data_IF_882983519423
#
_entry.id   IF_882983519423
#
_cell.length_a   1.000
_cell.length_b   1.000
_cell.length_c   1.000
_cell.angle_alpha   90.00
_cell.angle_beta   90.00
_cell.angle_gamma   90.00
#
_symmetry.space_group_name_H-M   'P 1'
#
loop_
_entity.id
_entity.type
_entity.pdbx_description
1 polymer ?
#
# COMPACT_ATOMS: atom_id res chain seq x y z
N UNK A 1 -27.86 -6.53 33.58
CA UNK A 1 -26.89 -7.46 34.11
C UNK A 1 -26.35 -7.29 32.41
N UNK A 2 -24.89 -7.21 32.36
CA UNK A 2 -24.44 -6.79 31.34
C UNK A 2 -23.26 -8.16 31.80
N UNK A 3 -22.81 -9.56 31.00
CA UNK A 3 -21.87 -10.43 31.15
C UNK A 3 -21.15 -10.52 29.64
N UNK A 4 -20.39 -9.97 29.09
CA UNK A 4 -18.63 -10.39 29.42
C UNK A 4 -18.67 -11.32 27.99
N UNK A 5 -18.10 -10.71 26.81
CA UNK A 5 -17.02 -11.27 25.64
C UNK A 5 -15.84 -11.20 25.81
N UNK A 6 -15.34 -11.86 26.87
CA UNK A 6 -13.89 -12.24 26.80
C UNK A 6 -13.18 -13.13 25.96
N UNK A 7 -12.03 -12.50 25.47
CA UNK A 7 -10.52 -13.33 25.43
C UNK A 7 -10.42 -14.41 24.24
N UNK A 8 -10.34 -13.76 23.62
CA UNK A 8 -9.18 -14.91 22.21
C UNK A 8 -8.68 -15.91 23.36
N UNK A 9 -8.49 -17.24 23.12
CA UNK A 9 -7.73 -18.28 23.99
C UNK A 9 -7.22 -18.66 22.54
N UNK A 10 -6.18 -18.23 22.16
CA UNK A 10 -5.36 -19.33 21.47
C UNK A 10 -5.18 -20.17 21.90
N UNK A 11 -5.40 -21.59 20.78
CA UNK A 11 -5.48 -22.89 21.00
C UNK A 11 -4.46 -23.75 21.50
N UNK A 12 -4.62 -23.49 22.77
CA UNK A 12 -3.86 -24.77 23.97
C UNK A 12 -4.65 -25.98 23.90
N UNK A 13 -5.53 -26.62 23.26
CA UNK A 13 -6.24 -27.98 23.42
C UNK A 13 -6.13 -28.21 21.35
N UNK A 14 -5.54 -28.36 20.71
CA UNK A 14 -5.62 -29.34 19.61
C UNK A 14 -5.44 -30.17 19.44
N UNK A 15 -5.38 -31.28 20.80
CA UNK A 15 -4.81 -32.60 20.72
C UNK A 15 -5.59 -34.02 19.71
N UNK A 16 -6.94 -32.71 18.78
CA UNK A 16 -7.62 -34.11 18.45
C UNK A 16 -8.60 -33.49 17.17
N UNK A 17 -7.98 -31.96 17.08
CA UNK A 17 -8.56 -31.82 15.51
C UNK A 17 -8.28 -32.62 14.14
N UNK A 18 -9.19 -33.21 14.08
CA UNK A 18 -8.84 -33.86 12.65
C UNK A 18 -10.26 -33.25 11.86
N UNK A 19 -9.71 -32.66 10.98
CA UNK A 19 -10.17 -32.50 9.23
C UNK A 19 -10.62 -33.36 8.50
N UNK A 20 -11.62 -33.61 8.41
CA UNK A 20 -12.05 -34.62 7.14
C UNK A 20 -11.81 -34.37 6.12
N UNK A 21 -10.72 -34.45 5.55
CA UNK A 21 -10.30 -34.62 3.76
C UNK A 21 -8.75 -33.82 3.94
N UNK A 22 -7.86 -33.80 3.45
CA UNK A 22 -6.57 -32.82 2.90
C UNK A 22 -7.04 -32.08 1.45
N UNK A 23 -8.39 -32.14 1.01
CA UNK A 23 -8.55 -31.70 -0.57
C UNK A 23 -9.27 -30.32 -0.10
N UNK A 24 -8.70 -29.35 -0.79
CA UNK A 24 -9.39 -27.90 -0.93
C UNK A 24 -10.98 -27.66 -1.47
N UNK A 25 -11.82 -27.17 -0.48
CA UNK A 25 -13.12 -26.85 -1.32
C UNK A 25 -13.01 -26.73 -3.20
N UNK A 26 -12.11 -26.42 -4.30
CA UNK A 26 -11.78 -26.56 -5.63
C UNK A 26 -11.60 -27.56 -5.94
N UNK A 27 -10.69 -28.42 -5.09
CA UNK A 27 -10.29 -29.83 -5.21
C UNK A 27 -11.68 -31.35 -5.16
N UNK A 28 -12.27 -30.94 -4.34
CA UNK A 28 -13.36 -31.82 -4.25
C UNK A 28 -14.11 -31.36 -5.45
N UNK A 29 -14.80 -29.91 -5.75
CA UNK A 29 -15.39 -29.61 -7.29
C UNK A 29 -14.88 -30.23 -8.42
N UNK A 30 -13.51 -30.22 -8.76
CA UNK A 30 -12.81 -30.91 -9.47
C UNK A 30 -13.15 -32.21 -10.02
N UNK A 31 -12.58 -33.14 -8.87
CA UNK A 31 -13.03 -33.94 -8.39
C UNK A 31 -14.58 -34.50 -8.98
N UNK A 32 -15.68 -34.02 -8.52
CA UNK A 32 -17.01 -34.01 -8.97
C UNK A 32 -16.91 -33.86 -10.52
N UNK A 33 -16.51 -33.11 -11.07
CA UNK A 33 -16.08 -32.52 -12.42
C UNK A 33 -15.71 -33.73 -13.35
N UNK A 34 -14.33 -34.44 -12.80
CA UNK A 34 -13.58 -35.33 -13.99
C UNK A 34 -14.67 -37.04 -13.80
N UNK A 35 -15.26 -36.91 -12.47
CA UNK A 35 -16.12 -38.53 -12.01
C UNK A 35 -17.46 -38.03 -12.67
N UNK A 36 -17.69 -36.83 -13.28
CA UNK A 36 -19.38 -36.36 -13.90
C UNK A 36 -20.59 -36.41 -13.19
N UNK A 37 -20.06 -36.56 -11.59
CA UNK A 37 -20.85 -36.66 -10.68
C UNK A 37 -21.99 -35.04 -10.38
N UNK A 38 -23.19 -34.86 -9.84
CA UNK A 38 -23.39 -33.79 -9.30
C UNK A 38 -23.24 -33.85 -7.63
N UNK A 39 -23.02 -32.73 -6.92
CA UNK A 39 -22.93 -32.62 -6.24
C UNK A 39 -23.38 -31.36 -5.42
N UNK A 40 -24.62 -31.02 -4.61
CA UNK A 40 -25.09 -29.76 -5.16
C UNK A 40 -24.59 -29.08 -3.38
N UNK A 41 -24.40 -30.02 -2.48
CA UNK A 41 -23.03 -29.63 -1.20
C UNK A 41 -21.99 -28.62 -1.87
N UNK A 42 -21.40 -28.84 -3.17
CA UNK A 42 -19.96 -28.19 -3.76
C UNK A 42 -20.87 -27.63 -5.04
N UNK A 43 -22.28 -27.47 -4.48
CA UNK A 43 -22.34 -26.48 -6.11
C UNK A 43 -22.06 -26.94 -7.12
N UNK A 44 -22.08 -28.50 -7.57
CA UNK A 44 -21.65 -28.73 -9.01
C UNK A 44 -23.23 -29.19 -9.08
N UNK A 45 -23.51 -29.27 -9.94
CA UNK A 45 -24.64 -29.78 -10.87
C UNK A 45 -24.68 -30.20 -12.85
N UNK A 46 -25.38 -31.19 -12.87
CA UNK A 46 -25.02 -31.16 -14.48
C UNK A 46 -25.29 -30.43 -15.43
N UNK A 47 -25.64 -28.90 -14.83
CA UNK A 47 -25.69 -27.95 -15.52
C UNK A 47 -23.86 -27.14 -16.03
N UNK A 48 -23.07 -27.40 -14.83
CA UNK A 48 -21.55 -27.09 -14.29
C UNK A 48 -20.65 -27.79 -14.60
N UNK A 49 -20.84 -29.20 -14.86
CA UNK A 49 -20.29 -30.43 -14.62
C UNK A 49 -18.37 -30.19 -15.62
N UNK A 50 -19.25 -30.06 -16.86
CA UNK A 50 -17.98 -29.69 -18.13
C UNK A 50 -17.49 -28.30 -17.57
N UNK A 51 -18.03 -27.25 -16.76
CA UNK A 51 -16.86 -25.73 -16.99
C UNK A 51 -16.04 -25.98 -15.97
N UNK A 52 -14.70 -25.64 -16.49
CA UNK A 52 -13.66 -25.40 -15.92
C UNK A 52 -12.90 -23.99 -15.73
N UNK A 53 -12.63 -23.73 -14.90
CA UNK A 53 -11.58 -21.94 -14.66
C UNK A 53 -10.59 -22.32 -15.10
N UNK A 54 -10.27 -21.30 -16.58
CA UNK A 54 -9.09 -20.94 -16.58
C UNK A 54 -8.32 -19.93 -16.14
N UNK A 55 -7.02 -20.17 -15.43
CA UNK A 55 -6.34 -19.43 -15.08
C UNK A 55 -5.92 -18.30 -15.36
N UNK A 56 -4.71 -18.46 -16.88
CA UNK A 56 -4.69 -17.76 -17.94
C UNK A 56 -4.16 -18.10 -19.23
N UNK A 57 -4.14 -17.73 -20.09
CA UNK A 57 -3.64 -18.35 -21.31
C UNK A 57 -1.82 -18.58 -21.45
N UNK A 58 -1.48 -19.29 -22.15
CA UNK A 58 -0.11 -19.73 -22.26
C UNK A 58 0.59 -19.32 -23.57
N UNK A 59 -0.38 -19.83 -24.45
CA UNK A 59 -0.24 -19.41 -26.22
C UNK A 59 -1.38 -19.32 -26.86
N UNK A 60 -0.51 -18.95 -28.23
CA UNK A 60 -1.81 -18.98 -29.42
C UNK A 60 -1.41 -19.04 -30.22
N UNK A 61 -2.21 -19.70 -31.11
CA UNK A 61 -2.20 -20.27 -32.82
C UNK A 61 -2.98 -19.76 -33.80
N UNK A 62 -2.75 -18.43 -34.18
CA UNK A 62 -3.44 -17.38 -35.05
C UNK A 62 -4.51 -18.49 -36.27
N UNK A 63 -4.04 -19.04 -37.02
CA UNK A 63 -4.53 -19.74 -38.16
C UNK A 63 -6.10 -20.75 -37.81
N UNK A 64 -5.80 -20.89 -36.38
CA UNK A 64 -6.48 -22.29 -35.88
C UNK A 64 -7.73 -21.45 -34.87
N UNK A 65 -7.79 -20.10 -34.48
CA UNK A 65 -7.71 -19.46 -33.19
C UNK A 65 -7.68 -20.61 -31.82
N UNK A 66 -6.53 -21.16 -31.96
CA UNK A 66 -6.62 -21.92 -30.41
C UNK A 66 -5.49 -21.08 -29.79
N UNK A 67 -5.83 -21.26 -28.44
CA UNK A 67 -5.09 -20.79 -26.90
C UNK A 67 -4.62 -22.11 -26.30
N UNK A 68 -3.10 -21.65 -26.11
CA UNK A 68 -2.65 -22.81 -24.71
C UNK A 68 -3.74 -22.57 -23.58
N UNK A 69 -4.25 -23.37 -22.64
CA UNK A 69 -5.09 -23.09 -21.53
C UNK A 69 -4.30 -23.75 -20.65
N UNK A 70 -3.93 -22.44 -19.71
CA UNK A 70 -3.55 -23.08 -18.01
C UNK A 70 -5.08 -22.97 -17.10
N UNK A 71 -5.23 -24.44 -17.19
CA UNK A 71 -6.25 -24.57 -16.30
C UNK A 71 -5.62 -24.19 -14.74
N UNK A 72 -6.99 -23.85 -13.86
CA UNK A 72 -6.97 -23.53 -12.71
C UNK A 72 -6.48 -24.56 -11.78
N UNK A 73 -5.80 -24.28 -10.47
CA UNK A 73 -6.01 -25.96 -9.66
C UNK A 73 -5.37 -27.07 -10.34
N UNK A 74 -4.74 -27.13 -11.55
CA UNK A 74 -4.02 -28.59 -12.24
C UNK A 74 -2.71 -27.99 -12.44
N UNK A 75 -2.17 -28.75 -12.69
CA UNK A 75 -0.44 -29.13 -13.17
C UNK A 75 -0.01 -28.54 -14.58
N UNK A 76 0.30 -27.81 -14.87
CA UNK A 76 1.15 -27.79 -16.17
C UNK A 76 1.36 -28.26 -17.69
N UNK A 77 1.04 -29.90 -16.97
CA UNK A 77 1.05 -31.12 -17.65
C UNK A 77 0.22 -31.32 -18.36
N UNK A 78 -1.68 -30.97 -18.19
CA UNK A 78 -2.95 -30.82 -18.44
C UNK A 78 -3.42 -29.61 -19.27
N UNK A 79 -2.26 -28.90 -19.21
CA UNK A 79 -2.28 -27.64 -20.46
C UNK A 79 -3.06 -27.97 -21.50
N UNK A 80 -4.38 -27.79 -21.79
CA UNK A 80 -4.92 -28.06 -23.32
C UNK A 80 -5.06 -26.62 -24.19
N UNK A 81 -5.03 -27.49 -25.61
CA UNK A 81 -5.16 -26.24 -26.85
C UNK A 81 -6.79 -26.26 -27.21
N UNK A 82 -7.47 -25.01 -26.64
CA UNK A 82 -8.77 -24.66 -26.92
C UNK A 82 -9.04 -23.69 -27.85
N UNK A 83 -10.05 -23.83 -28.76
CA UNK A 83 -10.69 -22.89 -29.41
C UNK A 83 -11.43 -21.57 -29.18
N UNK A 84 -10.79 -20.55 -29.43
CA UNK A 84 -11.84 -19.40 -29.65
C UNK A 84 -13.15 -19.48 -28.66
N UNK A 85 -13.88 -20.31 -29.68
CA UNK A 85 -15.29 -20.48 -29.09
C UNK A 85 -15.92 -20.89 -28.05
N UNK A 86 -14.87 -21.90 -27.70
CA UNK A 86 -14.92 -22.42 -25.83
C UNK A 86 -14.84 -21.32 -24.89
N UNK A 87 -13.63 -20.60 -24.98
CA UNK A 87 -13.39 -19.83 -23.89
C UNK A 87 -14.07 -18.31 -23.89
N UNK A 88 -15.07 -18.54 -22.98
CA UNK A 88 -15.95 -17.27 -22.37
C UNK A 88 -15.52 -16.32 -21.44
N UNK A 89 -14.07 -16.48 -21.64
CA UNK A 89 -13.20 -15.46 -20.56
C UNK A 89 -12.76 -14.18 -21.60
N UNK A 90 -13.24 -13.48 -21.63
CA UNK A 90 -13.45 -12.16 -22.87
C UNK A 90 -12.13 -11.83 -21.79
N UNK A 91 -12.42 -11.25 -20.46
CA UNK A 91 -11.00 -10.64 -19.48
C UNK A 91 -9.97 -11.43 -20.14
N UNK A 92 -9.76 -12.17 -19.87
CA UNK A 92 -8.34 -12.95 -19.61
C UNK A 92 -7.77 -13.25 -21.08
N UNK A 93 -9.36 -13.45 -22.16
CA UNK A 93 -8.79 -12.95 -23.29
C UNK A 93 -7.85 -12.04 -23.98
N UNK A 94 -8.58 -10.74 -23.91
CA UNK A 94 -8.21 -9.07 -23.40
C UNK A 94 -6.84 -8.95 -23.15
N UNK A 95 -6.75 -9.35 -21.94
CA UNK A 95 -5.15 -9.60 -21.40
C UNK A 95 -4.15 -10.00 -22.26
N UNK A 96 -4.44 -11.15 -22.63
CA UNK A 96 -3.50 -11.74 -22.97
C UNK A 96 -2.99 -11.16 -24.73
N UNK A 97 -3.69 -10.45 -25.46
CA UNK A 97 -3.94 -10.32 -26.16
C UNK A 97 -3.01 -9.00 -25.75
N UNK A 98 -3.28 -7.83 -24.94
CA UNK A 98 -2.82 -7.01 -24.58
C UNK A 98 -0.78 -7.11 -24.20
N UNK A 99 -1.28 -8.23 -23.38
CA UNK A 99 0.76 -8.61 -23.11
C UNK A 99 1.49 -8.99 -24.63
N UNK A 100 0.86 -9.87 -24.95
CA UNK A 100 1.27 -10.08 -26.40
C UNK A 100 1.84 -8.76 -27.56
N UNK A 101 0.42 -7.91 -27.82
CA UNK A 101 1.23 -6.84 -28.58
C UNK A 101 2.03 -5.60 -27.73
N UNK A 102 2.14 -5.80 -26.44
CA UNK A 102 3.45 -5.16 -25.93
C UNK A 102 4.44 -5.35 -25.55
N UNK A 103 4.67 -6.70 -25.89
CA UNK A 103 5.95 -7.97 -25.97
C UNK A 103 6.46 -7.67 -27.37
N UNK A 104 5.56 -7.59 -28.15
CA UNK A 104 5.74 -7.49 -29.51
C UNK A 104 6.27 -5.97 -30.03
N UNK A 105 5.61 -4.78 -29.12
CA UNK A 105 6.31 -3.68 -29.48
C UNK A 105 7.58 -3.19 -29.04
N UNK A 106 7.92 -4.14 -27.51
CA UNK A 106 8.87 -3.55 -26.79
C UNK A 106 10.16 -4.69 -28.10
N UNK A 107 9.86 -5.47 -28.34
CA UNK A 107 11.14 -6.13 -29.46
C UNK A 107 11.55 -5.84 -30.57
N UNK A 108 10.64 -5.07 -31.21
CA UNK A 108 10.60 -4.29 -32.65
C UNK A 108 10.67 -2.83 -32.80
N UNK A 109 10.10 -2.60 -31.54
CA UNK A 109 10.98 -0.75 -31.36
C UNK A 109 9.57 -0.17 -32.00
N UNK A 110 8.94 -0.55 -33.24
CA UNK A 110 7.42 0.03 -33.95
C UNK A 110 6.01 -0.38 -33.59
N UNK A 111 5.31 0.67 -33.05
CA UNK A 111 3.68 -0.22 -33.21
C UNK A 111 3.75 -1.66 -34.36
N UNK A 112 3.15 -2.72 -33.36
CA UNK A 112 3.36 -4.05 -34.60
C UNK A 112 2.47 -3.33 -35.39
N UNK A 113 2.76 -3.82 -37.27
CA UNK A 113 1.65 -3.69 -38.10
C UNK A 113 0.62 -4.43 -37.66
N UNK A 114 -0.58 -4.26 -37.18
CA UNK A 114 -1.79 -4.71 -37.19
C UNK A 114 -2.28 -6.27 -36.95
N UNK A 115 -1.42 -7.26 -36.99
CA UNK A 115 -1.66 -8.83 -36.57
C UNK A 115 -0.55 -9.66 -36.15
N UNK A 116 -0.98 -10.24 -35.36
CA UNK A 116 0.05 -11.17 -34.43
C UNK A 116 0.57 -12.18 -35.29
N UNK A 117 2.12 -12.99 -34.88
CA UNK A 117 2.53 -13.82 -36.01
C UNK A 117 1.91 -15.01 -36.00
N UNK A 118 1.91 -15.78 -37.25
CA UNK A 118 0.86 -17.12 -37.14
C UNK A 118 1.22 -18.26 -35.66
N UNK A 119 2.21 -18.15 -35.47
CA UNK A 119 3.22 -18.79 -34.34
C UNK A 119 4.04 -18.27 -33.50
N UNK A 120 3.70 -18.16 -32.17
CA UNK A 120 4.63 -17.60 -31.55
C UNK A 120 5.91 -18.06 -31.19
N UNK A 121 6.95 -17.34 -31.31
CA UNK A 121 7.94 -18.20 -30.51
C UNK A 121 8.73 -18.40 -29.44
N UNK A 122 9.36 -19.34 -28.83
CA UNK A 122 9.36 -19.67 -27.53
C UNK A 122 9.82 -18.98 -26.25
N UNK A 123 10.66 -17.94 -26.88
CA UNK A 123 10.40 -16.27 -26.06
C UNK A 123 9.75 -15.88 -25.57
N UNK A 124 8.47 -15.56 -26.42
CA UNK A 124 7.27 -15.04 -26.53
C UNK A 124 6.59 -15.94 -25.48
N UNK A 125 6.17 -16.88 -25.56
CA UNK A 125 5.52 -18.17 -25.13
C UNK A 125 6.18 -17.90 -23.51
N UNK A 126 7.27 -18.18 -23.18
CA UNK A 126 7.90 -17.81 -22.05
C UNK A 126 7.44 -16.22 -21.40
N UNK A 127 7.54 -15.19 -22.34
CA UNK A 127 7.19 -14.42 -21.69
C UNK A 127 5.76 -14.41 -21.24
N UNK A 128 4.36 -14.66 -22.37
CA UNK A 128 3.49 -14.78 -21.86
C UNK A 128 2.91 -15.44 -20.57
N UNK A 129 3.80 -16.68 -20.51
CA UNK A 129 3.36 -17.73 -19.13
C UNK A 129 4.06 -16.82 -18.21
N UNK A 130 5.13 -16.44 -18.06
CA UNK A 130 5.51 -15.95 -16.79
C UNK A 130 4.57 -14.09 -16.48
N UNK A 131 4.23 -13.83 -17.48
CA UNK A 131 3.11 -12.67 -17.12
C UNK A 131 2.09 -13.08 -16.80
N UNK A 132 1.78 -14.02 -17.27
CA UNK A 132 -0.13 -14.94 -16.94
C UNK A 132 0.53 -15.01 -15.36
N UNK A 133 1.49 -15.82 -14.73
CA UNK A 133 1.87 -16.79 -13.04
C UNK A 133 2.32 -14.95 -12.81
N UNK A 134 2.42 -14.04 -12.72
CA UNK A 134 2.43 -12.59 -12.64
C UNK A 134 1.20 -11.89 -12.17
N UNK A 135 0.65 -12.01 -13.16
CA UNK A 135 -1.12 -11.44 -12.74
C UNK A 135 -1.45 -12.17 -11.87
N UNK A 136 -1.48 -13.52 -11.77
CA UNK A 136 -1.86 -14.37 -10.82
C UNK A 136 -1.68 -14.19 -9.55
N UNK A 137 -0.20 -13.79 -9.56
CA UNK A 137 0.29 -13.51 -8.22
C UNK A 137 -0.22 -12.12 -7.33
N UNK A 138 0.03 -11.07 -8.60
CA UNK A 138 -0.37 -9.55 -7.89
C UNK A 138 -2.25 -9.95 -7.83
N UNK A 139 -2.93 -10.50 -8.53
CA UNK A 139 -4.24 -10.74 -8.01
C UNK A 139 -4.45 -11.34 -7.00
N UNK A 140 -3.43 -11.97 -6.36
CA UNK A 140 -3.46 -13.05 -5.11
C UNK A 140 -3.14 -11.50 -3.58
N UNK A 141 -2.59 -11.31 -3.82
CA UNK A 141 -1.44 -9.70 -3.30
C UNK A 141 -2.65 -9.04 -2.61
N UNK A 142 -3.61 -8.40 -4.09
CA UNK A 142 -4.56 -7.19 -3.88
C UNK A 142 -5.32 -7.85 -3.21
N UNK A 143 -5.78 -8.95 -3.27
CA UNK A 143 -7.05 -9.31 -2.54
C UNK A 143 -6.29 -9.56 -0.96
N UNK A 144 -5.18 -9.99 -0.60
CA UNK A 144 -4.68 -10.11 0.87
C UNK A 144 -4.71 -8.91 0.94
N UNK A 145 -4.06 -7.77 0.51
CA UNK A 145 -4.24 -6.16 0.88
C UNK A 145 -5.59 -5.78 1.43
N UNK A 146 -6.53 -5.99 0.51
CA UNK A 146 -7.95 -5.58 0.69
C UNK A 146 -8.78 -6.48 1.57
N UNK A 147 -8.61 -7.64 1.94
CA UNK A 147 -8.61 -8.37 2.90
C UNK A 147 -8.27 -7.80 4.99
N UNK A 148 -7.05 -7.75 4.46
CA UNK A 148 -6.52 -6.77 5.86
C UNK A 148 -7.02 -5.51 5.80
N UNK A 149 -7.31 -4.64 5.28
CA UNK A 149 -7.53 -3.43 5.43
C UNK A 149 -8.42 -2.92 6.20
N UNK A 150 -8.42 -2.04 6.98
CA UNK A 150 -9.41 -1.16 8.04
C UNK A 150 -10.00 -0.24 7.54
N UNK A 151 -9.65 0.15 6.35
CA UNK A 151 -10.15 1.53 5.75
C UNK A 151 -11.04 1.15 4.44
N UNK A 152 -11.99 2.58 4.47
CA UNK A 152 -12.84 2.28 3.02
C UNK A 152 -11.92 2.39 1.74
N UNK A 153 -11.24 3.09 1.82
CA UNK A 153 -10.87 3.09 0.13
C UNK A 153 -9.85 1.74 0.02
N UNK A 154 -10.14 1.16 -1.21
CA UNK A 154 -9.68 -0.06 -1.96
C UNK A 154 -8.46 0.13 -2.74
N UNK A 155 -7.50 -1.43 -2.80
CA UNK A 155 -5.94 -0.84 -2.86
C UNK A 155 -6.46 -1.92 -4.18
N UNK A 156 -5.80 -1.40 -5.58
CA UNK A 156 -5.48 -2.52 -6.55
C UNK A 156 -3.78 -2.48 -6.67
N UNK A 157 -3.64 -3.29 -7.12
CA UNK A 157 -2.40 -3.41 -7.85
C UNK A 157 -1.95 -3.80 -9.09
N UNK A 158 -1.12 -3.09 -10.02
CA UNK A 158 -0.76 -2.96 -11.11
C UNK A 158 0.66 -3.21 -11.25
N UNK A 159 0.70 -3.97 -12.44
CA UNK A 159 2.38 -4.03 -13.29
C UNK A 159 2.00 -4.28 -14.42
N UNK A 160 2.66 -3.09 -15.67
CA UNK A 160 2.43 -3.17 -16.93
C UNK A 160 3.73 -2.86 -17.61
N UNK A 161 5.03 -2.73 -16.62
CA UNK A 161 6.33 -2.21 -16.88
C UNK A 161 7.39 -3.57 -16.81
N UNK A 162 7.46 -4.39 -16.04
CA UNK A 162 8.17 -5.46 -15.81
C UNK A 162 7.23 -6.92 -15.32
N UNK A 163 8.45 -7.84 -14.74
CA UNK A 163 7.87 -9.31 -14.40
C UNK A 163 7.75 -9.43 -12.96
N UNK A 164 8.06 -8.16 -12.83
CA UNK A 164 8.30 -8.08 -10.44
C UNK A 164 6.57 -8.52 -10.01
N UNK A 165 6.78 -9.68 -9.43
CA UNK A 165 5.55 -9.88 -8.65
C UNK A 165 5.48 -9.39 -7.23
N UNK A 166 4.27 -9.69 -6.58
CA UNK A 166 4.63 -9.74 -5.17
C UNK A 166 5.41 -8.90 -4.74
N UNK A 167 6.10 -7.81 -3.55
CA UNK A 167 7.09 -7.93 -2.66
C UNK A 167 6.97 -9.12 -1.58
N UNK A 168 8.09 -10.04 -1.00
CA UNK A 168 8.25 -11.08 -0.61
C UNK A 168 8.40 -10.92 0.84
N UNK A 169 8.86 -10.37 1.29
CA UNK A 169 9.06 -9.92 2.81
C UNK A 169 8.02 -8.73 3.33
N UNK A 170 7.00 -8.90 3.10
CA UNK A 170 6.16 -7.18 3.64
C UNK A 170 4.82 -7.78 3.91
N UNK A 171 4.62 -7.04 5.37
CA UNK A 171 3.55 -7.44 5.92
C UNK A 171 2.23 -6.03 6.11
N UNK A 172 1.46 -6.26 5.09
CA UNK A 172 0.07 -5.28 5.52
C UNK A 172 -0.07 -4.78 7.12
N UNK A 173 0.05 -4.15 7.59
CA UNK A 173 -0.71 -3.86 8.78
C UNK A 173 -1.36 -2.36 8.76
N UNK A 174 -2.44 -2.44 9.85
CA UNK A 174 -3.37 -0.83 9.48
C UNK A 174 -2.83 0.56 10.45
N UNK A 175 -1.93 -0.46 11.68
CA UNK A 175 -1.50 0.56 13.17
C UNK A 175 0.22 0.55 13.41
N UNK A 176 0.66 1.05 13.88
CA UNK A 176 1.51 1.01 14.39
C UNK A 176 2.13 -0.40 14.69
N UNK A 177 3.22 -1.07 14.82
CA UNK A 177 3.36 -2.51 15.28
C UNK A 177 4.99 -1.57 16.57
N UNK A 178 3.83 -2.16 17.95
CA UNK A 178 5.07 -1.68 18.89
C UNK A 178 6.62 -2.42 18.69
N UNK A 179 7.27 -2.17 18.92
CA UNK A 179 9.38 -2.69 19.55
C UNK A 179 8.83 -3.10 20.25
N UNK A 180 10.49 -4.01 20.77
CA UNK A 180 10.56 -4.52 22.28
C UNK A 180 10.78 -3.31 22.94
N UNK A 181 10.25 -3.40 24.24
CA UNK A 181 10.51 -2.42 25.21
C UNK A 181 9.44 -1.14 24.95
N UNK A 182 9.30 -0.90 24.24
CA UNK A 182 8.06 0.56 23.83
C UNK A 182 6.82 0.75 24.27
N UNK A 183 6.14 1.12 25.12
CA UNK A 183 4.76 1.02 25.65
C UNK A 183 4.19 2.54 25.07
N UNK A 184 2.93 2.64 24.98
CA UNK A 184 2.30 3.81 24.62
C UNK A 184 1.73 3.80 25.84
N UNK A 185 1.25 5.47 25.82
CA UNK A 185 0.84 5.58 27.65
C UNK A 185 -0.44 6.54 26.60
N UNK A 186 -1.95 5.99 27.03
CA UNK A 186 -2.89 6.29 26.90
C UNK A 186 -3.62 7.76 27.98
N UNK A 187 -2.70 8.91 27.56
CA UNK A 187 -2.83 9.99 28.04
C UNK A 187 -3.87 10.96 28.01
N UNK A 188 -3.94 10.71 27.16
CA UNK A 188 -5.12 11.81 26.49
C UNK A 188 -6.69 12.43 27.44
N UNK A 189 -6.91 13.54 27.59
CA UNK A 189 -8.13 13.62 28.15
C UNK A 189 -9.25 13.84 27.06
N UNK A 190 -10.36 13.63 27.06
CA UNK A 190 -11.38 13.91 26.30
C UNK A 190 -12.18 14.77 26.49
N UNK A 191 -12.66 15.53 25.35
CA UNK A 191 -13.69 16.82 25.52
C UNK A 191 -15.43 16.64 25.43
N UNK A 192 -15.86 17.70 25.86
CA UNK A 192 -17.45 17.33 26.51
C UNK A 192 -18.38 17.96 25.46
N UNK A 193 -17.68 18.99 24.17
CA UNK A 193 -18.28 19.30 22.96
C UNK A 193 -19.40 17.97 22.90
N UNK A 194 -20.33 19.25 22.47
CA UNK A 194 -21.73 18.82 21.63
C UNK A 194 -21.18 19.03 19.82
N UNK A 195 -20.90 20.25 19.45
CA UNK A 195 -20.00 20.55 18.52
C UNK A 195 -18.88 21.30 18.55
N UNK A 196 -17.50 20.56 18.41
CA UNK A 196 -16.28 20.46 18.25
C UNK A 196 -15.87 21.50 17.44
N UNK A 197 -16.75 21.97 16.03
CA UNK A 197 -16.05 22.83 15.08
C UNK A 197 -16.84 24.22 15.28
N UNK A 198 -17.94 24.97 16.10
CA UNK A 198 -18.07 25.63 17.12
C UNK A 198 -17.49 25.97 18.27
N UNK A 199 -17.00 24.86 19.41
CA UNK A 199 -16.49 25.02 20.68
C UNK A 199 -14.71 25.25 20.59
N UNK A 200 -14.30 25.29 19.13
CA UNK A 200 -12.53 25.40 19.15
C UNK A 200 -11.75 26.10 19.84
N UNK A 201 -12.09 26.77 20.67
CA UNK A 201 -11.06 27.57 21.64
C UNK A 201 -11.43 27.59 22.68
N UNK A 202 -12.81 26.77 23.04
CA UNK A 202 -12.85 26.89 25.00
C UNK A 202 -13.36 25.34 25.47
N UNK A 203 -13.38 24.81 24.27
CA UNK A 203 -14.15 23.33 24.54
C UNK A 203 -13.56 22.09 23.93
N UNK A 204 -13.00 22.38 22.55
CA UNK A 204 -12.65 20.93 22.25
C UNK A 204 -11.12 20.33 22.54
N UNK A 205 -10.62 19.53 22.45
CA UNK A 205 -9.23 18.33 22.41
C UNK A 205 -8.10 20.03 22.12
N UNK A 206 -7.93 19.93 20.80
CA UNK A 206 -7.15 21.40 20.57
C UNK A 206 -7.00 22.75 21.47
N UNK A 207 -7.78 23.25 21.62
CA UNK A 207 -8.40 24.44 22.50
C UNK A 207 -7.78 24.24 23.99
N UNK A 208 -8.12 23.01 24.63
CA UNK A 208 -7.92 22.64 25.78
C UNK A 208 -6.35 22.50 25.92
N UNK A 209 -5.55 22.32 25.02
CA UNK A 209 -3.76 22.71 24.93
C UNK A 209 -3.70 23.38 24.11
N UNK A 210 -4.60 24.51 24.15
CA UNK A 210 -3.99 26.23 23.82
C UNK A 210 -3.69 26.38 22.16
N UNK A 211 -4.04 25.09 21.36
CA UNK A 211 -3.77 24.67 19.82
C UNK A 211 -4.58 24.86 19.06
N UNK A 212 -4.36 25.62 17.64
CA UNK A 212 -5.56 25.84 17.07
C UNK A 212 -6.30 24.46 16.26
N UNK A 213 -7.46 24.68 16.37
CA UNK A 213 -8.24 23.78 15.32
C UNK A 213 -7.72 23.25 13.92
N UNK A 214 -7.59 22.05 13.63
CA UNK A 214 -6.95 21.40 12.60
C UNK A 214 -7.63 22.00 11.21
N UNK A 215 -8.67 21.23 11.28
CA UNK A 215 -9.59 21.27 10.19
C UNK A 215 -11.01 22.29 9.60
N UNK A 216 -11.12 22.33 8.36
CA UNK A 216 -12.12 23.12 8.03
C UNK A 216 -13.48 22.17 8.05
N UNK A 217 -15.13 22.95 7.59
CA UNK A 217 -16.07 21.78 7.86
C UNK A 217 -16.12 20.84 6.31
N UNK A 218 -15.43 21.00 5.79
CA UNK A 218 -14.96 20.02 4.63
C UNK A 218 -13.69 19.14 4.89
N UNK A 219 -13.41 18.83 6.30
CA UNK A 219 -12.18 17.72 6.51
C UNK A 219 -10.89 18.01 6.20
N UNK A 220 -10.85 19.63 5.51
CA UNK A 220 -9.39 19.75 4.87
C UNK A 220 -8.32 20.33 5.92
N UNK A 221 -7.09 20.33 5.91
CA UNK A 221 -5.95 21.13 6.79
C UNK A 221 -5.84 22.32 6.78
N UNK A 222 -5.93 23.27 7.95
CA UNK A 222 -5.89 24.31 7.95
C UNK A 222 -4.31 25.22 8.57
N UNK A 223 -3.78 24.14 9.18
CA UNK A 223 -2.61 24.61 9.85
C UNK A 223 -1.17 24.36 8.73
N UNK A 224 -0.28 25.20 8.96
CA UNK A 224 1.07 25.13 8.42
C UNK A 224 1.93 24.27 8.38
N UNK A 225 2.80 23.74 7.86
CA UNK A 225 3.53 22.47 7.83
C UNK A 225 4.51 22.94 9.11
N UNK A 226 4.80 21.70 9.92
CA UNK A 226 5.52 21.46 10.73
C UNK A 226 4.72 22.14 12.81
N UNK A 227 3.24 22.18 12.43
CA UNK A 227 1.65 22.85 13.25
C UNK A 227 1.46 21.39 13.53
N UNK A 228 1.39 20.43 15.10
CA UNK A 228 0.67 19.44 15.36
C UNK A 228 -0.84 19.42 15.17
N UNK A 229 -1.38 18.36 15.12
CA UNK A 229 -2.91 18.39 14.68
C UNK A 229 -3.27 17.32 15.75
N UNK A 230 -4.40 17.80 17.02
CA UNK A 230 -4.60 17.25 17.97
C UNK A 230 -6.38 16.81 17.55
N UNK A 231 -6.30 15.52 17.66
CA UNK A 231 -7.85 15.13 17.42
C UNK A 231 -8.39 14.73 18.22
N UNK A 232 -10.03 14.54 18.34
CA UNK A 232 -10.69 14.02 19.72
C UNK A 232 -10.85 13.01 19.22
N UNK A 233 -10.30 12.16 20.56
CA UNK A 233 -9.96 10.67 21.36
C UNK A 233 -11.23 9.87 21.96
N UNK A 234 -10.88 8.45 22.07
CA UNK A 234 -12.13 7.91 22.50
C UNK A 234 -12.61 7.83 23.66
N UNK A 235 -12.09 9.00 24.68
CA UNK A 235 -12.66 9.57 25.72
C UNK A 235 -13.49 10.72 25.77
N UNK A 236 -13.58 11.04 23.98
CA UNK A 236 -14.62 12.32 24.08
C UNK A 236 -16.11 12.24 24.15
N UNK A 237 -17.12 13.19 24.34
CA UNK A 237 -18.35 13.03 24.35
C UNK A 237 -18.98 13.07 22.82
N UNK A 238 -17.91 13.70 21.89
CA UNK A 238 -18.27 14.00 20.30
C UNK A 238 -18.24 12.80 19.53
N UNK A 239 -19.12 12.39 18.56
CA UNK A 239 -19.57 11.08 17.43
C UNK A 239 -18.35 10.81 16.80
N UNK A 240 -18.47 9.70 16.35
CA UNK A 240 -17.47 9.30 15.11
C UNK A 240 -17.50 10.58 14.36
N UNK A 241 -18.16 10.81 13.51
CA UNK A 241 -18.49 12.04 12.74
C UNK A 241 -18.03 13.34 12.93
N UNK A 242 -17.65 13.28 14.00
CA UNK A 242 -16.93 14.39 14.91
C UNK A 242 -15.67 15.05 13.61
N UNK A 243 -16.06 16.52 13.08
CA UNK A 243 -15.27 17.09 12.26
C UNK A 243 -13.61 17.28 12.55
N UNK A 244 -13.32 16.84 14.03
CA UNK A 244 -11.74 17.00 14.32
C UNK A 244 -11.60 15.15 14.71
N UNK A 245 -11.66 14.82 13.59
CA UNK A 245 -11.49 12.88 14.08
C UNK A 245 -11.97 12.52 12.29
N UNK A 246 -10.31 13.33 11.41
CA UNK A 246 -10.13 13.09 10.17
C UNK A 246 -9.31 11.72 9.84
N UNK A 247 -8.18 12.05 10.31
CA UNK A 247 -6.80 10.72 10.53
C UNK A 247 -7.20 9.49 10.79
N UNK A 248 -8.29 9.54 12.16
CA UNK A 248 -8.59 8.26 12.68
C UNK A 248 -9.47 7.73 12.07
N UNK A 249 -10.10 8.25 11.17
CA UNK A 249 -11.40 7.83 9.76
C UNK A 249 -10.62 6.76 8.79
N UNK A 250 -9.22 6.80 8.83
CA UNK A 250 -8.03 5.89 7.71
C UNK A 250 -8.40 6.49 6.58
N UNK A 251 -7.88 6.11 5.62
CA UNK A 251 -7.78 5.99 4.23
C UNK A 251 -8.97 6.06 3.22
N UNK A 252 -10.02 7.11 2.42
CA UNK A 252 -11.52 6.75 2.25
C UNK A 252 -11.33 7.17 0.33
N UNK A 253 -10.18 7.32 -0.06
CA UNK A 253 -9.93 7.14 -1.46
C UNK A 253 -9.66 5.56 -1.98
N UNK A 254 -9.80 5.20 -3.46
CA UNK A 254 -9.12 3.84 -4.31
C UNK A 254 -7.68 4.39 -4.52
N UNK A 255 -6.74 3.86 -3.84
CA UNK A 255 -5.69 3.91 -4.45
C UNK A 255 -5.08 2.65 -5.39
N UNK A 256 -4.29 2.67 -6.04
CA UNK A 256 -3.41 1.85 -6.70
C UNK A 256 -1.58 1.68 -6.58
N UNK A 257 -1.52 0.68 -5.92
CA UNK A 257 0.09 0.46 -6.33
C UNK A 257 0.45 -0.17 -7.20
N UNK A 258 1.73 0.91 -8.11
CA UNK A 258 1.25 0.38 -9.16
C UNK A 258 3.14 0.39 -9.26
N UNK A 259 4.15 -0.60 -10.96
CA UNK A 259 5.34 -0.23 -10.98
C UNK A 259 5.57 0.90 -11.99
N UNK A 260 6.51 1.60 -11.39
CA UNK A 260 6.73 2.87 -11.96
C UNK A 260 8.02 2.48 -13.12
N UNK A 261 8.02 3.38 -14.63
CA UNK A 261 8.34 3.03 -15.64
C UNK A 261 9.37 3.09 -15.91
N UNK A 262 10.04 4.18 -14.39
CA UNK A 262 11.41 4.64 -14.59
C UNK A 262 12.30 4.01 -13.50
N UNK A 263 12.34 3.39 -13.05
CA UNK A 263 13.29 2.53 -12.47
C UNK A 263 12.99 2.85 -11.21
N UNK A 264 12.39 3.65 -10.31
CA UNK A 264 12.05 3.68 -8.98
C UNK A 264 11.31 2.33 -8.20
N UNK A 265 11.09 1.14 -8.99
CA UNK A 265 10.37 0.57 -8.35
C UNK A 265 8.67 0.95 -8.07
N UNK A 266 8.10 0.28 -7.07
CA UNK A 266 6.61 0.50 -7.23
C UNK A 266 6.36 2.10 -6.09
N UNK A 267 5.22 2.46 -6.96
CA UNK A 267 4.75 3.13 -6.43
C UNK A 267 3.28 3.55 -6.12
N UNK A 268 2.83 4.44 -5.76
CA UNK A 268 1.58 4.22 -5.33
C UNK A 268 0.75 5.72 -6.39
N UNK A 269 -0.60 5.76 -6.74
CA UNK A 269 -1.69 6.53 -7.57
C UNK A 269 -2.94 6.47 -6.88
N UNK A 270 -3.52 7.76 -6.82
CA UNK A 270 -5.21 7.64 -6.69
C UNK A 270 -5.76 7.59 -7.66
N UNK A 271 -6.66 6.49 -8.05
CA UNK A 271 -7.78 6.43 -8.69
C UNK A 271 -8.98 7.85 -9.17
N UNK A 272 -8.79 8.75 -8.36
CA UNK A 272 -9.95 9.21 -7.77
C UNK A 272 -9.48 10.84 -7.34
N UNK A 273 -9.99 11.85 -8.08
CA UNK A 273 -9.54 13.36 -7.19
C UNK A 273 -9.38 13.34 -5.69
N UNK A 274 -8.57 13.86 -5.82
CA UNK A 274 -8.18 14.31 -3.87
C UNK A 274 -8.17 15.69 -4.35
N UNK A 275 -8.92 16.14 -3.38
CA UNK A 275 -9.10 17.80 -3.11
C UNK A 275 -8.14 18.34 -2.32
N UNK A 276 -7.51 19.87 -2.46
CA UNK A 276 -5.95 20.01 -1.93
C UNK A 276 -6.49 20.60 -0.11
N UNK A 277 -5.58 19.65 0.47
CA UNK A 277 -5.60 19.99 1.83
C UNK A 277 -6.04 19.20 2.87
N UNK A 278 -6.51 17.86 1.99
CA UNK A 278 -7.34 16.40 2.39
C UNK A 278 -6.35 15.69 2.57
N UNK A 279 -6.74 15.16 4.33
CA UNK A 279 -6.09 13.69 4.48
C UNK A 279 -6.05 12.77 3.28
N UNK A 280 -4.49 12.25 3.26
CA UNK A 280 -4.78 10.99 2.46
C UNK A 280 -4.69 9.82 2.86
N UNK A 281 -3.58 9.08 3.75
CA UNK A 281 -2.92 8.52 4.42
C UNK A 281 -2.17 7.87 4.93
N UNK A 282 -1.62 7.49 6.32
CA UNK A 282 -1.07 7.60 7.63
C UNK A 282 0.38 6.48 6.95
N UNK A 283 1.34 7.44 7.25
CA UNK A 283 2.77 6.54 7.40
C UNK A 283 3.01 5.33 8.75
N UNK A 284 2.28 4.29 8.59
CA UNK A 284 2.57 3.19 9.67
C UNK A 284 4.61 2.08 9.27
N UNK A 285 4.69 1.71 10.55
CA UNK A 285 5.65 0.64 10.72
C UNK A 285 5.63 -0.26 12.18
N UNK A 286 6.69 -0.32 11.92
CA UNK A 286 7.02 -0.72 13.33
C UNK A 286 7.90 0.34 14.07
N UNK A 287 7.17 0.90 15.55
CA UNK A 287 7.98 1.88 16.03
C UNK A 287 9.06 1.16 16.87
N UNK A 288 10.24 1.60 16.35
CA UNK A 288 12.02 1.29 17.44
C UNK A 288 12.32 2.20 17.75
N UNK A 289 13.61 1.98 18.50
CA UNK A 289 14.29 2.93 19.61
C UNK A 289 15.06 3.66 17.89
N UNK A 290 16.02 4.93 17.98
CA UNK A 290 16.52 5.80 17.10
C UNK A 290 17.68 4.71 17.07
N UNK A 291 18.43 4.14 18.02
CA UNK A 291 19.46 3.46 18.44
C UNK A 291 19.63 1.93 17.56
N UNK A 292 18.46 1.41 17.56
CA UNK A 292 18.14 0.10 16.47
C UNK A 292 18.01 0.47 14.94
N UNK A 293 17.04 1.91 14.93
CA UNK A 293 17.15 2.47 13.96
C UNK A 293 18.67 2.96 12.48
N UNK A 294 19.37 2.93 13.69
CA UNK A 294 20.56 2.97 13.62
C UNK A 294 21.19 1.85 13.19
N UNK A 295 21.16 0.83 13.81
CA UNK A 295 21.93 -0.71 13.69
C UNK A 295 21.45 -1.16 12.43
N UNK A 296 19.78 -1.18 12.26
CA UNK A 296 19.00 -1.67 11.07
C UNK A 296 19.57 -1.17 9.85
N UNK A 297 20.10 0.86 9.84
CA UNK A 297 19.98 1.71 8.71
C UNK A 297 21.57 0.90 8.26
N UNK A 298 22.44 0.76 9.25
CA UNK A 298 23.51 0.33 8.51
C UNK A 298 23.82 -1.05 7.68
N UNK A 299 22.53 -1.86 7.80
CA UNK A 299 22.07 -2.53 6.39
C UNK A 299 21.24 -2.16 5.59
N UNK A 300 20.24 -0.98 5.61
CA UNK A 300 19.73 -0.56 4.51
C UNK A 300 20.41 0.30 3.96
N UNK A 301 21.18 1.15 4.42
CA UNK A 301 22.00 2.08 3.51
C UNK A 301 22.66 1.49 2.41
N UNK A 302 23.23 0.12 2.77
CA UNK A 302 23.85 -0.60 1.72
C UNK A 302 22.96 -1.38 0.43
N UNK A 303 21.76 -1.98 0.89
CA UNK A 303 20.47 -2.10 0.16
C UNK A 303 19.96 -0.99 -0.69
N UNK A 304 19.75 0.07 -0.53
CA UNK A 304 19.51 0.94 -0.78
C UNK A 304 17.77 1.09 -0.21
N UNK A 305 17.57 0.60 1.09
CA UNK A 305 16.22 0.74 1.54
C UNK A 305 15.95 2.41 2.39
N UNK A 306 14.62 2.58 2.22
CA UNK A 306 14.32 4.17 2.57
C UNK A 306 13.36 4.20 3.42
N UNK A 307 13.21 2.79 4.12
CA UNK A 307 12.07 2.61 4.92
C UNK A 307 11.71 3.34 6.63
N UNK A 308 13.12 4.28 6.56
CA UNK A 308 12.84 4.58 8.19
C UNK A 308 13.00 6.15 8.31
N UNK A 309 11.95 6.80 9.04
CA UNK A 309 10.93 7.47 9.23
C UNK A 309 11.18 8.34 10.79
N UNK A 310 12.33 8.77 11.10
CA UNK A 310 12.71 9.49 12.43
C UNK A 310 11.08 10.47 12.53
N UNK A 311 11.15 9.90 14.29
CA UNK A 311 10.14 10.65 14.74
C UNK A 311 10.20 11.91 15.25
N UNK A 312 11.07 12.81 15.06
CA UNK A 312 12.30 14.32 15.56
C UNK A 312 11.19 15.45 15.87
N UNK A 313 10.22 15.00 16.32
CA UNK A 313 8.87 16.12 16.28
C UNK A 313 9.19 17.29 17.58
N UNK A 314 10.04 15.87 18.85
CA UNK A 314 10.32 17.19 20.49
C UNK A 314 11.83 16.62 20.30
N UNK A 315 12.13 15.06 20.23
CA UNK A 315 12.95 14.64 20.55
C UNK A 315 13.45 13.71 19.90
N UNK A 316 15.08 13.20 19.30
CA UNK A 316 15.06 12.00 17.98
C UNK A 316 15.22 10.66 19.09
N UNK A 317 14.47 10.33 19.54
CA UNK A 317 14.13 8.97 20.81
C UNK A 317 13.50 7.50 19.45
N UNK A 318 12.48 7.88 18.88
CA UNK A 318 11.76 6.49 17.79
C UNK A 318 11.99 7.07 16.59
N UNK A 319 11.57 6.24 15.68
CA UNK A 319 12.09 6.30 14.68
C UNK A 319 10.57 4.94 14.30
N UNK A 320 9.68 5.28 12.68
CA UNK A 320 9.25 4.16 11.96
C UNK A 320 9.82 3.23 11.41
N UNK A 321 9.79 2.10 11.39
CA UNK A 321 10.34 1.10 10.24
C UNK A 321 9.42 0.21 9.69
N UNK A 322 9.62 0.67 8.21
CA UNK A 322 8.37 0.41 7.58
C UNK A 322 8.82 -0.73 6.61
N UNK A 323 10.47 -1.41 6.81
CA UNK A 323 10.76 -2.25 5.80
C UNK A 323 9.85 -3.74 5.45
N UNK A 324 9.52 -4.24 6.79
CA UNK A 324 8.86 -5.35 7.10
C UNK A 324 7.24 -5.17 7.07
N UNK A 325 7.26 -4.22 7.60
CA UNK A 325 5.69 -3.96 8.28
C UNK A 325 5.32 -2.80 7.75
N UNK A 326 4.14 -2.46 7.18
CA UNK A 326 3.51 -0.89 6.66
C UNK A 326 2.11 -1.02 5.76
N UNK A 327 1.76 0.27 5.45
CA UNK A 327 0.48 0.16 4.88
C UNK A 327 0.78 0.51 3.55
N UNK A 328 0.08 0.91 2.81
CA UNK A 328 0.18 1.58 1.61
C UNK A 328 1.20 2.53 1.08
N UNK A 329 1.58 3.40 2.36
CA UNK A 329 2.50 4.89 2.38
C UNK A 329 3.69 3.84 2.28
N UNK A 330 4.41 2.71 2.60
CA UNK A 330 5.65 2.02 1.73
C UNK A 330 6.24 1.68 0.96
N UNK A 331 4.77 2.30 -0.41
CA UNK A 331 5.26 2.18 -1.74
C UNK A 331 5.49 3.45 -2.08
N UNK A 332 4.91 4.64 -1.50
CA UNK A 332 5.00 6.03 -1.86
C UNK A 332 6.30 6.27 -2.48
N UNK A 333 6.64 7.24 -3.33
CA UNK A 333 8.16 7.77 -3.94
C UNK A 333 8.37 9.22 -3.16
N UNK A 334 9.66 9.33 -3.45
CA UNK A 334 10.05 10.45 -3.15
C UNK A 334 9.75 11.19 -4.62
N UNK A 335 9.63 12.54 -4.66
CA UNK A 335 9.45 13.83 -5.36
C UNK A 335 10.52 15.02 -4.62
N UNK A 336 11.04 16.05 -5.44
CA UNK A 336 11.38 17.12 -5.52
C UNK A 336 10.82 17.93 -5.70
N UNK A 337 9.43 18.06 -6.43
CA UNK A 337 7.92 18.79 -5.78
C UNK A 337 6.78 17.68 -5.63
N UNK A 338 6.97 17.63 -4.05
CA UNK A 338 5.93 16.71 -3.65
C UNK A 338 4.07 17.15 -4.25
N UNK A 339 3.38 15.87 -3.69
CA UNK A 339 1.85 16.11 -3.58
C UNK A 339 1.07 16.08 -2.64
N UNK A 340 1.93 15.61 -1.48
CA UNK A 340 1.93 15.14 -0.05
C UNK A 340 2.80 16.00 1.03
N UNK A 341 1.99 16.62 2.07
CA UNK A 341 2.92 16.97 3.21
C UNK A 341 2.56 16.49 4.35
N UNK A 342 3.54 16.00 5.40
CA UNK A 342 3.41 15.36 6.14
C UNK A 342 3.10 16.46 7.81
N UNK A 343 1.69 15.80 8.46
CA UNK A 343 1.58 16.39 9.50
C UNK A 343 1.92 15.61 10.79
N UNK A 344 2.17 15.63 12.04
CA UNK A 344 2.77 15.27 13.20
C UNK A 344 0.89 14.98 13.67
N UNK A 345 0.36 13.90 14.24
CA UNK A 345 -1.22 14.07 14.81
C UNK A 345 -1.34 13.30 16.30
N UNK A 346 -1.42 13.94 16.95
CA UNK A 346 -2.02 13.51 17.88
C UNK A 346 -3.34 12.85 18.40
N UNK A 347 -3.75 11.82 18.95
CA UNK A 347 -5.42 10.96 19.13
C UNK A 347 -5.08 10.36 20.83
N UNK A 348 -5.26 9.78 20.49
CA UNK A 348 -5.30 8.70 22.30
C UNK A 348 -3.82 8.89 23.24
N UNK A 349 -2.86 8.75 22.48
CA UNK A 349 -1.17 8.87 23.09
C UNK A 349 -1.10 10.81 22.27
N UNK A 350 -0.88 11.31 23.84
CA UNK A 350 -0.54 12.57 23.80
C UNK A 350 1.35 12.70 23.74
N UNK A 351 2.36 11.61 23.89
CA UNK A 351 3.38 11.59 24.19
C UNK A 351 3.58 12.40 22.65
N UNK A 352 4.08 13.73 22.66
CA UNK A 352 4.79 14.21 21.99
C UNK A 352 5.93 13.52 21.00
N UNK A 353 6.73 12.48 21.50
CA UNK A 353 8.05 11.64 21.34
C UNK A 353 7.05 10.65 20.04
N UNK A 354 6.18 10.40 20.01
CA UNK A 354 5.48 9.35 19.53
C UNK A 354 4.28 9.70 18.53
N UNK A 355 4.34 11.00 17.82
CA UNK A 355 3.52 11.18 16.73
C UNK A 355 2.83 9.78 16.00
N UNK A 356 1.65 10.40 15.60
CA UNK A 356 1.07 9.54 14.31
C UNK A 356 1.31 10.12 13.05
N UNK A 357 2.11 9.96 11.76
CA UNK A 357 2.57 10.44 10.54
C UNK A 357 1.55 10.18 9.42
N UNK A 358 0.88 11.38 9.45
CA UNK A 358 -0.07 11.58 8.68
C UNK A 358 -0.08 12.47 7.33
N UNK A 359 -0.01 11.75 6.12
CA UNK A 359 -0.23 12.83 4.88
C UNK A 359 -1.48 13.41 4.33
N UNK A 360 -1.22 14.55 3.92
CA UNK A 360 -2.30 15.70 3.48
C UNK A 360 -1.82 15.92 2.31
N UNK A 361 -2.76 16.19 1.24
CA UNK A 361 -2.79 16.57 -0.03
C UNK A 361 -1.76 18.09 -0.38
N UNK A 362 -0.88 18.99 -0.60
CA UNK A 362 -0.73 20.36 -1.10
C UNK A 362 -1.42 20.59 -2.05
N UNK A 363 -1.91 19.76 -3.15
CA UNK A 363 -2.75 20.66 -4.13
C UNK A 363 -3.52 19.90 -4.59
N UNK A 364 -4.61 20.46 -5.26
CA UNK A 364 -5.46 19.31 -6.24
C UNK A 364 -4.66 18.03 -6.46
N UNK A 365 -4.68 16.69 -6.41
CA UNK A 365 -4.75 15.77 -6.96
C UNK A 365 -5.26 14.83 -7.87
N UNK A 366 -5.19 15.03 -9.01
CA UNK A 366 -6.01 14.10 -10.09
C UNK A 366 -6.04 12.09 -10.07
N UNK A 367 -7.30 12.47 -10.56
CA UNK A 367 -7.04 10.46 -10.77
C UNK A 367 -6.03 10.08 -11.97
N UNK A 368 -5.33 9.03 -11.36
CA UNK A 368 -3.85 8.48 -12.25
C UNK A 368 -2.44 8.80 -11.80
N UNK A 369 -2.84 10.43 -10.64
CA UNK A 369 -1.60 10.78 -10.92
C UNK A 369 -1.16 10.10 -9.75
N UNK A 370 0.60 10.10 -9.70
CA UNK A 370 1.17 9.76 -8.70
C UNK A 370 1.53 10.17 -7.63
N UNK A 371 1.10 9.54 -6.19
CA UNK A 371 1.53 10.16 -4.76
C UNK A 371 2.51 10.23 -4.20
N UNK A 372 3.40 11.17 -4.01
CA UNK A 372 4.96 11.32 -3.94
C UNK A 372 4.95 12.49 -2.28
N UNK A 373 6.04 12.28 -1.66
CA UNK A 373 6.38 12.61 -0.65
C UNK A 373 7.58 13.46 -0.48
N UNK A 374 8.43 14.47 -0.45
CA UNK A 374 10.25 15.01 0.24
C UNK A 374 10.46 14.05 1.21
N UNK A 375 11.45 13.36 0.75
CA UNK A 375 12.47 12.08 2.02
C UNK A 375 13.05 13.02 2.97
N UNK A 376 13.35 14.31 2.44
CA UNK A 376 13.69 15.02 3.60
C UNK A 376 13.31 15.92 4.09
N UNK A 377 11.68 15.88 3.61
CA UNK A 377 10.76 16.73 4.33
C UNK A 377 11.24 18.46 4.66
N UNK A 378 11.99 19.09 3.15
CA UNK A 378 12.17 20.54 3.39
C UNK A 378 10.93 21.26 3.12
N UNK A 379 10.39 21.90 4.69
CA UNK A 379 9.53 23.07 4.11
C UNK A 379 9.85 24.02 3.28
N UNK A 380 9.09 24.85 2.84
CA UNK A 380 9.74 25.75 1.57
C UNK A 380 10.15 26.98 2.36
N UNK A 381 10.76 27.70 1.88
CA UNK A 381 11.57 28.57 2.73
C UNK A 381 10.08 30.00 2.81
N UNK A 382 9.09 30.05 2.17
CA UNK A 382 8.22 31.43 1.86
C UNK A 382 7.16 31.21 3.61
N UNK A 383 7.06 30.09 4.11
CA UNK A 383 6.87 30.00 5.80
C UNK A 383 7.96 30.24 6.65
N UNK A 384 9.08 30.70 6.53
CA UNK A 384 9.82 30.78 7.20
C UNK A 384 10.22 32.65 8.42
N UNK A 385 9.22 32.45 8.84
CA UNK A 385 8.80 33.64 9.75
C UNK A 385 9.05 32.71 11.39
N UNK A 386 8.79 31.82 11.46
CA UNK A 386 8.19 31.34 12.17
C UNK A 386 9.74 29.97 12.69
N UNK A 387 10.76 29.67 11.99
CA UNK A 387 11.48 28.39 13.00
C UNK A 387 12.78 29.15 12.77
N UNK A 388 13.16 29.38 13.91
CA UNK A 388 14.83 29.47 14.04
C UNK A 388 14.88 27.92 14.11
N UNK A 389 15.46 27.06 13.17
CA UNK A 389 15.56 25.97 13.33
C UNK A 389 17.52 26.26 12.37
N UNK A 390 18.39 26.38 12.86
CA UNK A 390 19.84 25.96 13.03
C UNK A 390 20.37 25.04 12.30
N UNK A 391 20.12 25.86 10.75
CA UNK A 391 21.00 24.56 9.83
C UNK A 391 21.82 23.83 10.11
N UNK A 392 22.49 23.27 10.94
CA UNK A 392 23.55 22.81 11.26
C UNK A 392 23.96 21.11 11.39
N UNK A 393 23.28 20.53 9.77
CA UNK A 393 23.79 19.38 10.11
C UNK A 393 24.91 19.74 9.03
N UNK A 394 26.45 20.68 9.09
CA UNK A 394 27.35 20.15 9.06
C UNK A 394 28.75 20.45 9.99
N UNK A 395 28.84 19.03 9.81
CA UNK A 395 30.53 18.84 10.62
C UNK A 395 30.56 18.83 11.95
N UNK A 396 29.98 18.19 12.47
CA UNK A 396 31.05 17.91 14.04
C UNK A 396 31.77 16.55 13.82
N UNK A 397 32.99 17.12 13.88
CA UNK A 397 34.03 16.04 13.91
C UNK A 397 33.87 15.24 15.13
N UNK A 398 33.36 13.81 14.56
CA UNK A 398 34.27 12.65 15.32
C UNK A 398 35.25 12.31 14.19
N UNK A 399 36.20 11.51 15.24
CA UNK A 399 37.68 10.75 14.55
C UNK A 399 37.29 9.25 14.36
N UNK A 400 36.97 9.34 13.00
CA UNK A 400 36.07 8.03 12.18
C UNK A 400 35.70 8.75 10.93
N UNK A 401 36.28 8.30 9.96
CA UNK A 401 35.86 8.19 8.53
C UNK A 401 34.69 7.88 7.85
N UNK A 402 33.76 8.76 8.21
CA UNK A 402 32.36 8.18 7.78
C UNK A 402 32.80 7.15 6.07
N UNK A 403 32.67 6.37 6.07
CA UNK A 403 32.41 5.72 4.94
C UNK A 403 31.22 6.09 3.97
N UNK A 404 31.74 6.54 2.58
CA UNK A 404 31.31 7.27 1.93
C UNK A 404 29.34 6.39 1.58
N UNK A 405 28.50 6.97 2.04
CA UNK A 405 26.98 6.66 1.87
C UNK A 405 26.87 7.01 0.62
N UNK A 406 26.20 5.63 0.10
CA UNK A 406 26.00 5.37 -1.34
C UNK A 406 24.72 6.48 -1.68
N UNK A 407 25.39 7.57 -2.60
CA UNK A 407 24.29 8.36 -3.21
C UNK A 407 23.13 7.77 -4.07
N UNK A 408 21.96 7.58 -3.51
CA UNK A 408 20.71 6.87 -4.39
C UNK A 408 20.53 8.51 -5.36
N UNK A 409 20.36 8.32 -6.61
CA UNK A 409 20.20 8.81 -7.63
C UNK A 409 18.60 9.30 -7.80
N UNK A 410 17.90 10.36 -7.48
CA UNK A 410 16.24 11.12 -7.66
C UNK A 410 16.18 11.03 -9.08
N UNK A 411 15.14 9.48 -9.55
CA UNK A 411 14.63 9.98 -10.81
C UNK A 411 13.30 10.43 -10.65
N UNK A 412 12.46 11.83 -10.06
CA UNK A 412 11.31 11.90 -9.85
C UNK A 412 10.92 13.06 -10.65
N UNK A 413 11.96 13.21 -11.62
CA UNK A 413 11.94 13.94 -13.44
C UNK A 413 10.67 15.22 -13.05
N UNK A 414 11.03 16.31 -11.77
CA UNK A 414 10.58 17.44 -12.24
C UNK A 414 11.92 18.46 -12.32
N UNK A 415 11.50 19.67 -13.31
CA UNK A 415 12.64 20.76 -13.36
C UNK A 415 14.25 21.11 -12.21
N UNK A 416 13.38 20.97 -10.68
CA UNK A 416 13.58 21.18 -9.89
C UNK A 416 14.46 20.54 -9.47
N UNK A 417 14.61 19.17 -10.08
CA UNK A 417 14.96 17.97 -8.99
C UNK A 417 16.51 18.20 -8.46
N UNK A 418 16.69 17.52 -7.04
CA UNK A 418 18.11 18.00 -6.29
C UNK A 418 19.13 16.55 -7.04
N UNK A 419 18.51 15.56 -7.37
CA UNK A 419 19.61 14.89 -7.90
C UNK A 419 19.73 13.70 -7.28
N UNK A 420 19.56 14.05 -6.01
CA UNK A 420 20.04 12.57 -5.00
C UNK A 420 18.52 12.76 -3.77
N UNK A 421 17.99 11.59 -3.65
CA UNK A 421 17.00 11.16 -2.76
C UNK A 421 17.16 11.90 -1.37
N UNK A 422 18.42 12.12 -1.09
CA UNK A 422 18.97 12.66 0.52
C UNK A 422 20.03 13.72 0.43
#
# INVERSE_FOLDING_TARGET
MSLALGGGKMAENLKDCRVCGKSSWSQLQDLCRLAKTSCPALGISRKNLCIFEVDYLCNYKKEQEYYLVKWRGYPDSENTWEPRRNLRCAGILKQFHRDLEQELFRRSGRRPRVRPPRHLDAALVDFLVQKGRQRKALQRWERELNAKRAHKGRISVENEVDLHGPPQDFTYINEYKMGEGITLSQMATGCECKDCLDDQANGCCPGALLKKFAYNVQGQVRLQAGQPIYECNARCRCSSDCPNRVVQRGISYNLCIFRTANGRGWGVRTLEKIRNHSFVMEYVGEIITSEEAERRGQIYDRQGITYLFDLDYVEDVYTVDAAYYGNVSHFVNHSCSPNLQVYNVFVDNLDERLPRIAFFATRTIWAGEELTFDYNMQVDPIDVESTRMDSNFGLAGLTGSPKKRVRIECKCGTESCRKYLF
#
